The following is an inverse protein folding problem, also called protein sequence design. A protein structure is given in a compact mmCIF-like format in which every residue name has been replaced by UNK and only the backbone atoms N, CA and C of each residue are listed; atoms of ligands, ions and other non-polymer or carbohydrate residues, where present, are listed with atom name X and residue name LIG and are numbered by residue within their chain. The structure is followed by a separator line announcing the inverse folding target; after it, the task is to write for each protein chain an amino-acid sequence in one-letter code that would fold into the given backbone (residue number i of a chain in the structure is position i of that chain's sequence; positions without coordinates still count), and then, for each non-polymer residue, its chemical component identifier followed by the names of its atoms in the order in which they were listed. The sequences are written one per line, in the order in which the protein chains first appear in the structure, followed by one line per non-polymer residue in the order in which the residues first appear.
data_IF_957597030828
#
_entry.id   IF_957597030828
#
_cell.length_a   1.000
_cell.length_b   1.000
_cell.length_c   1.000
_cell.angle_alpha   90.00
_cell.angle_beta   90.00
_cell.angle_gamma   90.00
#
_symmetry.space_group_name_H-M   'P 1'
#
loop_
_entity.id
_entity.type
_entity.pdbx_description
1 polymer ?
#
# COMPACT_ATOMS: atom_id res chain seq x y z
N UNK A 1 9.12 -37.14 -2.07
CA UNK A 1 9.22 -36.94 -3.34
C UNK A 1 7.16 -36.13 -3.95
N UNK A 2 7.49 -35.96 -4.30
CA UNK A 2 6.82 -34.83 -5.12
C UNK A 2 5.18 -34.86 -5.37
N UNK A 3 4.56 -36.16 -5.94
CA UNK A 3 3.76 -36.30 -6.54
C UNK A 3 2.92 -36.79 -5.63
N UNK A 4 2.81 -37.16 -4.89
CA UNK A 4 1.42 -37.25 -3.48
C UNK A 4 1.03 -36.14 -2.74
N UNK A 5 1.74 -34.94 -2.58
CA UNK A 5 1.56 -33.77 -2.36
C UNK A 5 1.00 -33.11 -2.79
N UNK A 6 1.45 -32.87 -4.21
CA UNK A 6 0.10 -32.16 -5.48
C UNK A 6 -1.58 -33.56 -5.42
N UNK A 7 -1.23 -34.20 -5.31
CA UNK A 7 -2.62 -35.51 -5.48
C UNK A 7 -3.22 -34.41 -4.55
N UNK A 8 -2.62 -34.52 -3.07
CA UNK A 8 -3.87 -33.88 -2.07
C UNK A 8 -3.61 -32.36 -2.04
N UNK A 9 -3.33 -31.72 -2.40
CA UNK A 9 -3.12 -30.05 -2.10
C UNK A 9 -3.64 -29.51 -3.62
N UNK A 10 -5.04 -29.88 -3.67
CA UNK A 10 -5.44 -29.70 -5.35
C UNK A 10 -6.08 -28.29 -5.28
N UNK A 11 -6.06 -27.53 -3.45
CA UNK A 11 -6.54 -26.17 -3.53
C UNK A 11 -5.39 -25.82 -3.67
N UNK A 12 -5.04 -24.68 -4.15
CA UNK A 12 -3.92 -23.54 -4.00
C UNK A 12 -4.10 -22.63 -2.38
N UNK A 13 -3.08 -22.95 -2.09
CA UNK A 13 -2.79 -22.56 -0.68
C UNK A 13 -2.54 -20.71 -1.28
N UNK A 14 -2.95 -20.06 -0.25
CA UNK A 14 -3.26 -18.93 -0.42
C UNK A 14 -1.76 -17.97 -0.12
N UNK A 15 -2.02 -16.82 -0.79
CA UNK A 15 -0.73 -15.98 -0.78
C UNK A 15 -0.25 -15.91 0.59
N UNK A 16 1.31 -15.58 0.77
CA UNK A 16 1.72 -15.65 1.81
C UNK A 16 1.61 -14.36 2.42
N UNK A 17 1.38 -14.40 4.06
CA UNK A 17 0.56 -13.10 4.81
C UNK A 17 2.29 -12.76 5.46
N UNK A 18 2.68 -11.10 4.52
CA UNK A 18 3.84 -10.63 4.95
C UNK A 18 3.23 -9.01 5.78
N UNK A 19 3.53 -8.87 6.35
CA UNK A 19 3.76 -7.31 7.01
C UNK A 19 4.77 -6.60 5.75
N UNK A 20 4.10 -5.21 6.17
CA UNK A 20 5.02 -4.67 5.00
C UNK A 20 6.33 -4.33 5.84
N UNK A 21 7.63 -4.36 5.43
CA UNK A 21 8.83 -4.15 6.10
C UNK A 21 9.66 -2.85 6.13
N UNK A 22 9.15 -1.96 5.18
CA UNK A 22 9.78 -0.61 4.51
C UNK A 22 9.03 0.77 5.07
N UNK A 23 7.92 0.67 5.27
CA UNK A 23 6.80 1.42 5.59
C UNK A 23 5.82 0.97 6.96
N UNK A 24 5.83 2.04 8.11
CA UNK A 24 4.73 1.50 9.31
C UNK A 24 3.91 2.35 8.63
N UNK A 25 2.48 1.61 8.44
CA UNK A 25 0.89 1.67 8.48
C UNK A 25 0.21 2.98 9.38
N UNK A 26 0.84 2.91 10.55
CA UNK A 26 0.47 3.97 11.66
C UNK A 26 0.56 5.31 11.34
N UNK A 27 2.31 5.41 11.06
CA UNK A 27 2.69 6.77 10.61
C UNK A 27 2.21 7.18 9.55
N UNK A 28 1.83 6.44 8.19
CA UNK A 28 1.84 6.77 6.95
C UNK A 28 0.17 7.20 7.12
N UNK A 29 -0.74 6.05 7.63
CA UNK A 29 -2.07 6.66 8.18
C UNK A 29 -2.55 8.23 8.49
N UNK A 30 -1.82 8.62 9.55
CA UNK A 30 -1.17 9.99 10.11
C UNK A 30 -0.90 10.81 9.21
N UNK A 31 0.05 11.05 8.28
CA UNK A 31 0.71 11.68 7.12
C UNK A 31 -0.68 11.60 6.07
N UNK A 32 -1.65 11.20 5.75
CA UNK A 32 -2.36 10.65 4.87
C UNK A 32 -3.90 12.06 5.11
N UNK A 33 -4.10 11.63 6.83
CA UNK A 33 -4.97 12.69 7.62
C UNK A 33 -4.69 13.55 7.74
N UNK A 34 -3.47 14.82 8.00
CA UNK A 34 -2.57 15.67 7.84
C UNK A 34 -2.58 16.24 6.31
N UNK A 35 -2.20 15.47 5.52
CA UNK A 35 -2.04 16.03 4.11
C UNK A 35 -2.97 15.08 3.10
N UNK A 36 -4.36 15.15 3.08
CA UNK A 36 -5.17 14.45 2.06
C UNK A 36 -4.73 14.69 0.21
N UNK A 37 -4.32 16.16 0.27
CA UNK A 37 -4.10 16.32 -1.28
C UNK A 37 -2.62 16.23 -1.37
N UNK A 38 -1.52 15.74 -0.38
CA UNK A 38 0.04 15.20 -1.26
C UNK A 38 0.03 14.06 -1.51
N UNK A 39 0.59 14.60 -2.61
CA UNK A 39 1.21 13.86 -3.86
C UNK A 39 2.14 12.20 -3.06
N UNK A 40 2.10 11.43 -3.96
CA UNK A 40 2.82 9.90 -3.50
C UNK A 40 4.10 10.43 -3.49
N UNK A 41 5.04 11.18 -4.51
CA UNK A 41 5.78 11.38 -4.62
C UNK A 41 6.26 12.63 -3.43
N UNK A 42 5.43 13.09 -2.72
CA UNK A 42 5.96 14.06 -1.50
C UNK A 42 6.07 13.08 -0.50
N UNK A 43 5.29 12.56 -0.13
CA UNK A 43 5.27 11.40 0.76
C UNK A 43 6.15 10.24 0.66
N UNK A 44 6.98 9.53 -0.58
CA UNK A 44 8.22 9.24 -0.45
C UNK A 44 9.05 9.94 -0.34
N UNK A 45 9.66 10.80 -0.18
CA UNK A 45 10.50 11.81 -0.38
C UNK A 45 10.49 11.65 1.70
N UNK A 46 9.31 12.07 1.84
CA UNK A 46 8.89 12.51 3.66
C UNK A 46 9.75 10.80 4.23
N UNK A 47 9.25 9.88 3.95
CA UNK A 47 10.07 8.16 4.31
C UNK A 47 10.90 7.94 4.03
N UNK A 48 11.11 8.44 3.11
CA UNK A 48 12.86 7.74 2.61
C UNK A 48 12.52 6.75 1.40
N UNK A 49 11.80 6.10 1.16
CA UNK A 49 11.16 5.10 0.09
C UNK A 49 10.67 5.57 -1.27
N UNK A 50 10.38 4.40 -2.21
CA UNK A 50 9.90 4.93 -3.50
C UNK A 50 8.66 5.13 -3.46
N UNK A 51 8.25 5.81 -4.76
CA UNK A 51 6.23 6.31 -4.61
C UNK A 51 5.74 5.15 -4.69
N UNK A 52 6.34 4.08 -5.44
CA UNK A 52 5.38 2.75 -5.48
C UNK A 52 5.20 2.06 -4.10
N UNK A 53 6.01 1.73 -3.15
CA UNK A 53 6.24 1.43 -2.06
C UNK A 53 4.81 2.49 -1.34
N UNK A 54 4.58 3.21 -1.64
CA UNK A 54 3.76 4.45 -0.92
C UNK A 54 2.57 3.89 -1.48
N UNK A 55 2.43 3.99 -2.51
CA UNK A 55 1.41 2.87 -3.66
C UNK A 55 0.29 2.29 -2.92
N UNK A 56 1.38 1.03 -2.79
CA UNK A 56 1.24 -0.23 -2.14
C UNK A 56 0.64 -0.39 -0.56
N UNK A 57 1.64 0.65 -0.06
CA UNK A 57 1.04 0.93 1.64
C UNK A 57 -0.45 1.35 1.27
N UNK A 58 -1.05 2.08 0.84
CA UNK A 58 -1.77 2.95 -0.09
C UNK A 58 -3.21 1.71 -0.13
N UNK A 59 -2.83 0.97 -1.18
CA UNK A 59 -3.84 -0.45 -1.47
C UNK A 59 -4.20 -1.24 -0.12
N UNK A 60 -3.05 -1.41 0.75
CA UNK A 60 -3.46 -1.89 2.40
C UNK A 60 -4.04 -1.65 2.94
N UNK A 61 -4.17 -0.48 2.96
CA UNK A 61 -5.17 0.40 4.18
C UNK A 61 -6.29 0.66 3.90
N UNK A 62 -6.52 0.05 2.07
CA UNK A 62 -7.51 1.11 1.27
C UNK A 62 -7.93 1.94 1.14
N UNK A 63 -7.16 3.34 1.25
CA UNK A 63 -7.47 4.39 0.54
C UNK A 63 -7.30 4.67 -0.41
N UNK A 64 -7.92 5.26 -1.18
CA UNK A 64 -8.69 5.24 -2.46
C UNK A 64 -8.70 7.08 -2.30
N UNK A 65 -7.15 8.37 -2.48
CA UNK A 65 -8.19 9.43 -2.93
C UNK A 65 -8.24 9.56 -4.45
N UNK A 66 -9.54 10.48 -4.57
CA UNK A 66 -9.79 10.76 -5.77
C UNK A 66 -9.45 11.88 -5.92
N UNK A 67 -8.89 13.05 -6.55
CA UNK A 67 -9.05 14.02 -7.23
C UNK A 67 -10.26 14.93 -7.34
N UNK A 68 -10.89 15.69 -6.18
CA UNK A 68 -11.73 16.98 -6.77
C UNK A 68 -11.00 17.58 -7.57
N UNK A 69 -11.87 17.64 -8.59
CA UNK A 69 -11.75 19.14 -9.94
C UNK A 69 -11.93 20.17 -9.04
N UNK A 70 -12.46 20.87 -8.10
CA UNK A 70 -12.89 21.72 -7.21
C UNK A 70 -11.38 22.17 -6.62
N UNK A 71 -10.23 22.00 -7.10
CA UNK A 71 -8.82 22.38 -6.39
C UNK A 71 -8.63 23.88 -7.21
N UNK A 72 -9.38 25.01 -6.54
CA UNK A 72 -9.09 26.23 -6.41
C UNK A 72 -8.58 27.55 -7.93
N UNK A 73 -9.73 27.90 -8.25
CA UNK A 73 -9.65 28.89 -8.79
C UNK A 73 -8.68 30.00 -7.47
N UNK A 74 -7.86 30.15 -7.51
CA UNK A 74 -6.96 31.58 -7.12
C UNK A 74 -5.95 31.87 -7.65
#
# INVERSE_FOLDING_TARGET
RTFSRWKQNLIPVGKRNKPATKIDMEALKKHVEEFPDAYQYERAAFFGVSPNCVLYALRRLNISVKKNTDSSQV
#
